data_IF_419615237162
#
_entry.id   IF_419615237162
#
_cell.length_a   1.000
_cell.length_b   1.000
_cell.length_c   1.000
_cell.angle_alpha   90.00
_cell.angle_beta   90.00
_cell.angle_gamma   90.00
#
_symmetry.space_group_name_H-M   'P 1'
#
loop_
_entity.id
_entity.type
_entity.pdbx_description
1 polymer ?
#
# COMPACT_ATOMS: atom_id res chain seq x y z
N UNK A 1 -11.30 -3.95 12.24
CA UNK A 1 -11.02 -2.43 13.26
C UNK A 1 -9.21 -2.27 12.04
N UNK A 2 -9.94 -0.61 12.26
CA UNK A 2 -8.27 0.18 10.97
C UNK A 2 -7.25 0.06 12.45
N UNK A 3 -6.26 -0.35 11.46
CA UNK A 3 -4.99 -0.57 11.90
C UNK A 3 -4.20 0.36 11.98
N UNK A 4 -3.51 1.45 12.78
CA UNK A 4 -3.17 2.59 13.47
C UNK A 4 -1.61 2.55 12.88
N UNK A 5 -0.98 1.09 13.11
CA UNK A 5 -0.08 1.17 12.86
C UNK A 5 1.11 1.06 11.69
N UNK A 6 0.19 0.99 10.83
CA UNK A 6 0.76 1.00 9.05
C UNK A 6 0.99 1.84 8.95
N UNK A 7 0.55 3.40 8.86
CA UNK A 7 0.71 4.61 8.74
C UNK A 7 2.34 5.15 9.01
N UNK A 8 2.63 4.14 10.20
CA UNK A 8 4.36 4.43 10.66
C UNK A 8 4.95 3.16 10.02
N UNK A 9 4.87 1.81 10.11
CA UNK A 9 5.62 0.89 9.10
C UNK A 9 5.64 1.70 7.68
N UNK A 10 4.73 2.46 7.10
CA UNK A 10 5.14 3.11 5.20
C UNK A 10 5.77 4.52 5.77
N UNK A 11 5.85 4.63 6.73
CA UNK A 11 6.68 6.00 6.92
C UNK A 11 8.35 5.37 6.75
N UNK A 12 8.47 4.22 7.39
CA UNK A 12 10.00 3.73 7.87
C UNK A 12 10.22 2.87 6.72
N UNK A 13 9.51 2.30 5.45
CA UNK A 13 9.58 1.67 4.41
C UNK A 13 10.78 2.46 3.15
N UNK A 14 11.54 1.93 2.98
CA UNK A 14 12.68 2.35 1.68
C UNK A 14 12.42 1.58 0.66
N UNK A 15 13.23 2.08 -0.39
CA UNK A 15 13.35 1.13 -1.75
C UNK A 15 14.37 0.00 -1.60
N UNK A 16 14.06 -0.49 -1.87
CA UNK A 16 14.78 -1.91 -1.38
C UNK A 16 14.62 -2.74 -0.76
N UNK A 17 13.30 -2.72 0.49
CA UNK A 17 13.16 -3.47 1.41
C UNK A 17 12.18 -4.07 0.80
N UNK A 18 12.15 -5.72 1.43
CA UNK A 18 11.07 -6.73 1.01
C UNK A 18 9.76 -6.10 2.06
N UNK A 19 8.45 -6.34 1.64
CA UNK A 19 7.87 -6.13 2.31
C UNK A 19 5.83 -6.70 2.42
N UNK A 20 5.58 -7.25 3.37
CA UNK A 20 4.09 -8.26 2.96
C UNK A 20 3.14 -6.91 3.25
N UNK A 21 1.97 -6.69 2.48
CA UNK A 21 0.81 -6.23 2.34
C UNK A 21 -0.21 -7.27 2.65
N UNK A 22 -1.19 -6.69 3.59
CA UNK A 22 -2.21 -7.39 3.62
C UNK A 22 -3.44 -6.67 3.50
N UNK A 23 -4.38 -6.85 2.68
CA UNK A 23 -5.55 -6.50 2.40
C UNK A 23 -6.86 -7.06 3.06
N UNK A 24 -7.93 -6.26 3.27
CA UNK A 24 -8.94 -6.83 3.89
C UNK A 24 -9.94 -6.75 2.44
N UNK A 25 -10.39 -7.71 1.29
CA UNK A 25 -11.53 -6.94 0.74
C UNK A 25 -12.83 -7.37 1.22
N UNK A 26 -13.84 -6.57 0.97
CA UNK A 26 -15.03 -7.31 1.97
C UNK A 26 -16.19 -7.07 0.30
N UNK A 27 -16.86 -7.95 0.28
CA UNK A 27 -18.07 -8.11 -1.01
C UNK A 27 -19.31 -8.62 0.24
N UNK A 28 -20.16 -7.46 0.40
CA UNK A 28 -21.44 -8.06 0.67
C UNK A 28 -20.73 -8.10 2.29
N UNK A 29 -21.61 -9.41 2.67
CA UNK A 29 -21.22 -9.73 3.99
C UNK A 29 -20.29 -10.78 4.49
N UNK A 30 -19.31 -10.87 3.14
CA UNK A 30 -18.06 -11.75 2.94
C UNK A 30 -16.81 -11.10 2.80
N UNK A 31 -15.60 -11.32 3.69
CA UNK A 31 -14.48 -10.82 3.52
C UNK A 31 -13.37 -11.95 3.28
N UNK A 32 -11.92 -11.63 2.70
CA UNK A 32 -10.87 -12.57 2.81
C UNK A 32 -10.20 -11.45 2.71
N UNK A 33 -8.68 -11.95 3.18
CA UNK A 33 -7.82 -11.27 3.77
C UNK A 33 -6.47 -12.13 1.90
N UNK A 34 -5.87 -10.56 1.44
CA UNK A 34 -5.25 -11.17 0.56
C UNK A 34 -3.68 -10.95 0.77
N UNK A 35 -2.91 -11.25 0.74
CA UNK A 35 -1.79 -11.17 1.27
C UNK A 35 -0.47 -10.64 -0.27
N UNK A 36 0.28 -9.88 -0.45
CA UNK A 36 1.04 -9.61 -0.98
C UNK A 36 2.32 -8.95 -1.00
N UNK A 37 3.14 -10.01 -1.10
CA UNK A 37 5.02 -10.12 -1.12
C UNK A 37 5.68 -9.12 -2.04
N UNK A 38 6.49 -8.31 -2.03
CA UNK A 38 8.03 -8.02 -2.74
C UNK A 38 8.48 -7.03 -2.34
N UNK A 39 9.59 -6.98 -3.28
CA UNK A 39 10.68 -5.48 -3.16
C UNK A 39 9.96 -4.45 -3.16
N UNK A 40 9.89 -3.64 -2.24
CA UNK A 40 9.56 -2.15 -2.77
C UNK A 40 10.82 -1.44 -4.08
N UNK A 41 10.16 -1.20 -4.94
CA UNK A 41 10.78 -0.68 -6.03
C UNK A 41 10.54 1.22 -5.79
N UNK A 42 9.09 1.88 -5.58
CA UNK A 42 8.96 3.06 -5.50
C UNK A 42 7.87 2.97 -4.83
N UNK A 43 8.15 4.15 -4.33
CA UNK A 43 7.02 4.82 -2.84
C UNK A 43 6.01 6.06 -3.22
N UNK A 44 4.87 6.18 -3.15
CA UNK A 44 3.64 7.26 -3.89
C UNK A 44 2.98 7.65 -2.51
N UNK A 45 2.82 8.98 -3.01
CA UNK A 45 1.51 9.69 -2.45
C UNK A 45 0.94 10.22 -3.59
N UNK A 46 0.18 9.69 -4.32
CA UNK A 46 -1.58 10.15 -5.19
C UNK A 46 -1.75 10.63 -5.15
N UNK A 47 -2.14 11.65 -5.18
CA UNK A 47 -3.84 12.76 -5.49
C UNK A 47 -4.52 11.87 -6.32
N UNK A 48 -5.93 11.56 -6.03
CA UNK A 48 -7.12 10.88 -6.51
C UNK A 48 -8.22 12.26 -6.41
N UNK A 49 -8.50 12.38 -7.58
CA UNK A 49 -9.38 13.27 -8.43
C UNK A 49 -9.25 13.61 -9.84
N UNK A 50 -8.36 12.54 -10.74
CA UNK A 50 -8.35 12.97 -12.41
C UNK A 50 -9.46 13.05 -13.22
N UNK A 51 -10.23 11.85 -13.00
CA UNK A 51 -11.80 11.84 -13.74
C UNK A 51 -12.50 12.91 -13.59
N UNK A 52 -12.90 13.43 -12.62
CA UNK A 52 -14.19 14.61 -12.25
C UNK A 52 -13.37 15.64 -11.70
N UNK A 53 -14.12 16.60 -12.20
CA UNK A 53 -13.57 18.15 -11.26
C UNK A 53 -14.50 18.07 -10.10
N UNK A 54 -13.47 17.21 -8.20
CA UNK A 54 -14.08 17.32 -7.59
C UNK A 54 -14.00 18.72 -7.09
N UNK A 55 -14.68 19.61 -6.03
CA UNK A 55 -14.95 20.68 -5.32
C UNK A 55 -12.77 20.88 -4.74
N UNK A 56 -12.54 22.53 -5.16
CA UNK A 56 -11.23 22.48 -4.70
C UNK A 56 -10.42 22.15 -3.53
N UNK A 57 -11.04 21.87 -2.77
CA UNK A 57 -10.90 21.99 -1.02
C UNK A 57 -10.47 20.24 -1.13
N UNK A 58 -11.26 19.38 -2.05
CA UNK A 58 -11.24 17.96 -1.61
C UNK A 58 -10.30 17.12 -2.25
N UNK A 59 -9.32 17.15 -1.30
CA UNK A 59 -7.91 16.57 -1.53
C UNK A 59 -7.81 15.43 -1.00
N UNK A 60 -7.95 14.35 -1.56
CA UNK A 60 -7.89 13.15 -1.18
C UNK A 60 -6.33 12.99 -2.14
N UNK A 61 -5.36 12.14 -1.19
CA UNK A 61 -4.39 11.22 -1.65
C UNK A 61 -4.43 9.90 -1.06
N UNK A 62 -3.72 9.02 -1.80
CA UNK A 62 -3.72 7.60 -1.16
C UNK A 62 -2.20 7.35 -1.20
N UNK A 63 -1.32 6.41 -0.06
CA UNK A 63 -0.57 6.06 -0.03
C UNK A 63 -0.28 4.83 -0.99
N UNK A 64 0.70 4.77 -1.54
CA UNK A 64 1.11 3.68 -2.71
C UNK A 64 2.53 3.35 -2.95
N UNK A 65 2.65 1.33 -2.67
CA UNK A 65 3.85 1.45 -2.75
C UNK A 65 4.06 0.33 -4.50
N UNK A 66 4.88 0.77 -5.05
CA UNK A 66 5.33 0.02 -6.12
C UNK A 66 5.81 -1.48 -5.87
N UNK A 67 6.09 -2.49 -6.18
CA UNK A 67 6.42 -3.81 -5.20
C UNK A 67 7.14 -4.62 -6.89
N UNK A 68 8.14 -5.27 -6.73
CA UNK A 68 8.32 -6.03 -7.72
C UNK A 68 8.47 -7.68 -6.98
N UNK A 69 7.53 -7.86 -7.19
CA UNK A 69 7.13 -9.99 -7.00
C UNK A 69 8.57 -10.87 -7.16
N UNK A 70 8.28 -11.90 -6.84
CA UNK A 70 9.30 -12.99 -6.77
C UNK A 70 9.32 -13.34 -8.16
N UNK A 71 8.70 -13.10 -9.32
CA UNK A 71 8.29 -13.24 -10.60
C UNK A 71 8.79 -12.62 -11.39
N UNK A 72 9.36 -11.21 -10.97
CA UNK A 72 10.03 -10.46 -11.33
C UNK A 72 8.16 -8.93 -12.02
N UNK A 73 7.31 -9.39 -11.35
CA UNK A 73 5.91 -8.69 -11.97
C UNK A 73 5.99 -7.53 -11.29
N UNK A 74 5.58 -6.31 -12.30
CA UNK A 74 5.55 -5.12 -11.00
C UNK A 74 4.40 -5.11 -10.66
N UNK A 75 3.73 -4.67 -9.42
CA UNK A 75 2.45 -4.50 -8.94
C UNK A 75 2.31 -3.02 -7.85
N UNK A 76 1.50 -2.27 -8.36
CA UNK A 76 0.82 -1.19 -7.26
C UNK A 76 0.05 -1.54 -6.24
N UNK A 77 0.03 -1.54 -5.38
CA UNK A 77 -0.29 -1.35 -4.15
C UNK A 77 -0.72 -0.74 -3.18
N UNK A 78 -1.76 -0.29 -2.91
CA UNK A 78 -2.27 1.34 -2.46
C UNK A 78 -3.38 0.68 -1.24
N UNK A 79 -2.81 1.54 -0.13
CA UNK A 79 -2.54 1.40 1.53
C UNK A 79 -4.06 1.96 1.81
N UNK A 80 -4.74 1.37 3.06
CA UNK A 80 -6.07 1.83 3.71
C UNK A 80 -5.65 1.92 4.89
N UNK A 81 -7.19 2.06 5.82
CA UNK A 81 -7.34 1.94 6.89
C UNK A 81 -7.03 0.63 7.51
N UNK A 82 -7.58 -0.07 6.82
CA UNK A 82 -7.58 -1.77 7.53
C UNK A 82 -6.45 -2.39 6.55
N UNK A 83 -5.37 -1.96 5.54
CA UNK A 83 -4.00 -2.47 5.55
C UNK A 83 -3.30 -2.66 6.57
N UNK A 84 -2.53 -3.74 6.71
CA UNK A 84 -1.76 -4.18 7.31
C UNK A 84 -0.19 -4.99 6.80
N UNK A 85 0.73 -3.81 6.96
CA UNK A 85 2.09 -3.58 6.30
C UNK A 85 3.12 -4.10 7.33
N UNK A 86 4.11 -4.76 6.54
CA UNK A 86 5.35 -5.65 7.33
C UNK A 86 6.43 -5.35 6.58
N UNK A 87 7.55 -5.57 7.28
CA UNK A 87 8.76 -5.10 6.80
C UNK A 87 9.16 -6.51 7.18
N UNK A 88 9.59 -7.05 6.17
CA UNK A 88 9.99 -8.89 6.02
C UNK A 88 11.27 -8.54 6.18
N UNK A 89 12.29 -8.31 5.13
CA UNK A 89 13.50 -8.22 5.09
C UNK A 89 13.80 -6.53 4.58
N UNK A 90 14.47 -6.00 5.14
CA UNK A 90 15.52 -4.61 5.33
C UNK A 90 16.14 -4.83 3.72
N UNK A 91 16.28 -3.08 2.79
CA UNK A 91 17.32 -3.56 1.55
C UNK A 91 18.23 -3.13 2.31
N UNK A 92 19.54 -4.04 1.90
CA UNK A 92 20.98 -3.50 2.68
C UNK A 92 21.22 -2.01 1.66
N UNK A 93 21.97 -1.49 2.34
CA UNK A 93 22.56 0.13 1.74
C UNK A 93 23.52 -0.04 0.96
#
# INVERSE_FOLDING_TARGET
>A
MSNPETPNVFQQIEVGDRVELTHEVRVGFRQWRISTTGVVTRKERRRHSLHFRRNFDDKVFSDALVLQRDDGELTTVTLDEFSELKIVELGRP
#
